data_IF_339058718984
#
_entry.id   IF_339058718984
#
_cell.length_a   1.000
_cell.length_b   1.000
_cell.length_c   1.000
_cell.angle_alpha   90.00
_cell.angle_beta   90.00
_cell.angle_gamma   90.00
#
_symmetry.space_group_name_H-M   'P 1'
#
loop_
_entity.id
_entity.type
_entity.pdbx_description
1 polymer ?
#
# COMPACT_ATOMS: atom_id res chain seq x y z
N UNK A 1 0.25 -7.05 26.93
CA UNK A 1 1.32 -7.18 25.97
C UNK A 1 0.97 -5.81 25.06
N UNK A 2 0.18 -4.34 25.33
CA UNK A 2 -0.40 -3.49 24.76
C UNK A 2 0.13 -1.98 25.28
N UNK A 3 0.85 -2.03 25.82
CA UNK A 3 1.13 -0.96 26.41
C UNK A 3 2.98 -0.27 26.12
N UNK A 4 3.95 -1.52 25.46
CA UNK A 4 5.01 -1.62 25.65
C UNK A 4 5.47 -0.94 24.45
N UNK A 5 4.52 -0.82 23.30
CA UNK A 5 4.76 0.00 22.06
C UNK A 5 4.20 1.21 22.18
N UNK A 6 3.20 1.96 23.00
CA UNK A 6 2.86 3.06 22.51
C UNK A 6 3.89 4.52 22.66
N UNK A 7 4.61 4.69 23.51
CA UNK A 7 5.80 6.00 23.27
C UNK A 7 6.68 5.47 22.27
N UNK A 8 6.81 4.58 21.82
CA UNK A 8 7.60 4.61 20.24
C UNK A 8 6.55 4.39 18.78
N UNK A 9 5.19 4.48 19.29
CA UNK A 9 4.38 4.29 18.17
C UNK A 9 4.56 6.06 16.84
N UNK A 10 4.92 5.78 15.95
CA UNK A 10 4.41 6.62 14.93
C UNK A 10 2.78 6.27 14.44
N UNK A 11 2.36 7.38 14.71
CA UNK A 11 1.43 7.64 13.71
C UNK A 11 1.43 7.27 12.06
N UNK A 12 0.38 6.56 11.33
CA UNK A 12 0.75 5.79 9.88
C UNK A 12 0.91 7.25 9.01
N UNK A 13 0.04 8.22 9.25
CA UNK A 13 0.14 9.55 8.22
C UNK A 13 1.41 10.50 8.73
N UNK A 14 2.02 10.32 9.90
CA UNK A 14 3.31 10.69 10.20
C UNK A 14 4.58 10.12 9.17
N UNK A 15 3.92 8.92 9.31
CA UNK A 15 5.32 8.05 8.51
C UNK A 15 5.15 8.05 7.15
N UNK A 16 4.60 8.39 6.37
CA UNK A 16 3.83 8.24 5.32
C UNK A 16 4.71 10.25 4.93
N UNK A 17 4.45 10.69 5.82
CA UNK A 17 4.93 12.48 5.22
C UNK A 17 6.70 12.34 5.78
N UNK A 18 6.80 11.76 6.53
CA UNK A 18 8.38 10.92 6.48
C UNK A 18 9.03 10.52 5.66
N UNK A 19 8.64 9.47 4.97
CA UNK A 19 8.58 9.00 3.57
C UNK A 19 9.08 9.81 2.37
N UNK A 20 7.87 10.47 2.42
CA UNK A 20 7.84 11.69 1.24
C UNK A 20 8.76 12.30 1.05
N UNK A 21 9.00 13.17 2.32
CA UNK A 21 9.87 13.87 2.90
C UNK A 21 11.55 13.56 2.26
N UNK A 22 11.71 11.92 2.82
CA UNK A 22 12.92 11.56 2.49
C UNK A 22 13.09 11.67 1.10
N UNK A 23 12.12 10.74 0.39
CA UNK A 23 11.81 10.40 -0.97
C UNK A 23 12.13 11.79 -1.66
N UNK A 24 11.64 13.09 -1.88
CA UNK A 24 11.80 14.22 -2.28
C UNK A 24 12.99 14.89 -2.16
N UNK A 25 14.06 14.81 -0.75
CA UNK A 25 15.21 15.07 -0.57
C UNK A 25 16.11 14.31 -1.51
N UNK A 26 15.79 13.14 -2.29
CA UNK A 26 16.50 12.13 -3.07
C UNK A 26 15.90 12.58 -4.45
N UNK A 27 15.07 13.04 -4.97
CA UNK A 27 14.88 13.70 -6.02
C UNK A 27 14.05 12.11 -6.58
N UNK A 28 13.31 11.58 -5.95
CA UNK A 28 12.06 10.63 -5.86
C UNK A 28 10.65 11.04 -5.10
N UNK A 29 9.89 10.32 -5.93
CA UNK A 29 8.28 10.55 -5.48
C UNK A 29 7.74 9.07 -4.95
N UNK A 30 6.92 9.29 -3.79
CA UNK A 30 6.11 8.15 -3.41
C UNK A 30 4.61 7.91 -4.52
N UNK A 31 4.88 6.63 -5.16
CA UNK A 31 3.88 6.66 -6.09
C UNK A 31 2.12 6.71 -5.52
N UNK A 32 1.20 6.61 -6.23
CA UNK A 32 -0.02 7.01 -5.85
C UNK A 32 -0.50 5.59 -6.38
N UNK A 33 -1.44 5.26 -5.40
CA UNK A 33 -2.48 3.79 -5.97
C UNK A 33 -4.03 3.59 -5.86
N UNK A 34 -4.03 2.40 -6.69
CA UNK A 34 -5.95 2.55 -6.96
C UNK A 34 -6.64 2.19 -5.33
N UNK A 35 -5.65 1.75 -4.63
CA UNK A 35 -6.70 1.02 -2.95
C UNK A 35 -4.94 1.69 -2.23
N UNK A 36 -5.82 2.02 -0.83
CA UNK A 36 -4.72 2.15 -0.13
C UNK A 36 -4.43 1.00 0.45
N UNK A 37 -5.07 0.07 1.20
CA UNK A 37 -4.66 -0.84 1.92
C UNK A 37 -4.60 -2.59 1.01
N UNK A 38 -3.00 -2.73 1.40
CA UNK A 38 -2.14 -3.78 0.57
C UNK A 38 -2.12 -4.81 1.41
N UNK A 39 -2.13 -5.03 3.03
CA UNK A 39 -1.99 -5.81 3.64
C UNK A 39 -3.34 -6.19 4.68
N UNK A 40 -3.68 -7.15 4.83
CA UNK A 40 -5.26 -7.79 5.51
C UNK A 40 -4.99 -8.92 6.65
N UNK A 41 -5.07 -9.63 7.63
CA UNK A 41 -5.11 -11.07 8.02
C UNK A 41 -6.56 -11.43 7.97
N UNK A 42 -7.49 -10.64 7.35
CA UNK A 42 -8.91 -10.79 6.82
C UNK A 42 -10.21 -10.65 8.28
N UNK A 43 -11.52 -11.03 7.77
CA UNK A 43 -12.33 -9.88 8.29
C UNK A 43 -12.93 -10.17 9.53
N UNK A 44 -12.35 -11.13 10.23
CA UNK A 44 -12.59 -11.53 11.32
C UNK A 44 -11.52 -11.57 12.81
N UNK A 45 -10.27 -11.09 11.71
CA UNK A 45 -8.97 -10.81 13.05
C UNK A 45 -8.90 -9.83 13.30
N UNK A 46 -8.03 -9.09 14.52
CA UNK A 46 -8.24 -7.79 15.25
C UNK A 46 -7.51 -6.91 14.59
N UNK A 47 -6.77 -6.95 13.76
CA UNK A 47 -6.41 -6.20 12.90
C UNK A 47 -6.76 -5.77 11.57
N UNK A 48 -7.04 -3.94 11.34
CA UNK A 48 -7.98 -3.88 9.83
C UNK A 48 -6.74 -3.71 8.91
N UNK A 49 -7.48 -4.32 7.87
CA UNK A 49 -7.19 -3.86 6.81
C UNK A 49 -6.00 -2.54 6.85
N UNK A 50 -4.46 -2.37 6.14
CA UNK A 50 -3.63 -1.50 6.53
C UNK A 50 -2.71 -1.33 5.12
N UNK A 51 -2.44 0.34 5.32
CA UNK A 51 -1.57 0.69 3.92
C UNK A 51 0.00 0.61 4.58
N UNK A 52 0.82 -0.67 4.30
CA UNK A 52 1.62 -0.99 4.47
C UNK A 52 2.63 -0.79 3.21
N UNK A 53 2.53 -1.20 2.61
CA UNK A 53 2.88 -1.32 0.80
C UNK A 53 3.57 -0.39 -0.01
N UNK A 54 4.38 0.30 -0.31
CA UNK A 54 4.38 1.74 -0.90
C UNK A 54 5.96 1.40 -1.96
N UNK A 55 5.25 1.86 -2.91
CA UNK A 55 6.45 2.25 -4.45
C UNK A 55 7.02 3.66 -4.23
N UNK A 56 8.19 4.13 -3.90
CA UNK A 56 8.95 4.80 -4.09
C UNK A 56 9.86 5.02 -5.43
N UNK A 57 9.80 5.82 -6.45
CA UNK A 57 10.47 5.89 -7.53
C UNK A 57 10.81 7.43 -7.48
N UNK A 58 12.25 7.42 -8.66
CA UNK A 58 12.84 8.40 -9.07
C UNK A 58 11.76 9.18 -10.08
N UNK A 59 12.28 10.75 -9.51
CA UNK A 59 10.65 11.69 -10.41
C UNK A 59 11.20 11.99 -11.71
N UNK A 60 12.18 11.25 -12.65
CA UNK A 60 12.31 11.16 -14.02
C UNK A 60 11.37 10.36 -14.86
N UNK A 61 11.33 9.29 -14.21
CA UNK A 61 10.57 8.10 -14.39
C UNK A 61 9.19 7.94 -15.16
N UNK A 62 8.64 8.08 -16.00
CA UNK A 62 7.13 8.15 -16.42
C UNK A 62 6.46 7.23 -15.91
N UNK A 63 5.29 6.83 -15.99
CA UNK A 63 4.41 5.52 -15.20
C UNK A 63 3.19 5.71 -16.10
N UNK A 64 2.89 4.59 -16.47
CA UNK A 64 1.21 4.30 -17.08
C UNK A 64 0.09 4.63 -15.97
N UNK A 65 -0.75 5.38 -16.17
CA UNK A 65 -1.83 5.80 -15.49
C UNK A 65 -3.14 5.08 -15.76
N UNK A 66 -3.02 4.09 -14.38
CA UNK A 66 -4.37 3.29 -14.28
C UNK A 66 -5.55 4.03 -13.19
N UNK A 67 -6.46 4.76 -14.37
CA UNK A 67 -7.47 5.42 -13.92
C UNK A 67 -7.07 6.53 -12.66
N UNK A 68 -5.75 7.00 -13.27
CA UNK A 68 -5.05 8.55 -12.16
C UNK A 68 -4.31 8.18 -11.36
N UNK A 69 -4.30 6.37 -10.90
CA UNK A 69 -3.30 6.38 -10.45
C UNK A 69 -2.07 5.45 -10.59
N UNK A 70 -0.77 5.70 -10.37
CA UNK A 70 0.51 4.94 -10.71
C UNK A 70 0.30 3.40 -10.44
N UNK A 71 -0.37 2.96 -9.43
CA UNK A 71 0.26 1.79 -9.20
C UNK A 71 -1.67 0.91 -8.88
N UNK A 72 -1.61 -0.18 -9.66
CA UNK A 72 -3.20 -1.04 -9.52
C UNK A 72 -2.35 -1.75 -8.39
N UNK A 73 -3.25 -1.56 -7.01
CA UNK A 73 -3.21 -2.78 -5.88
C UNK A 73 -4.52 -3.75 -6.34
N UNK A 74 -4.29 -5.09 -6.67
CA UNK A 74 -4.88 -6.25 -7.47
C UNK A 74 -4.43 -7.05 -6.28
N UNK A 75 -5.71 -8.27 -6.38
CA UNK A 75 -5.79 -9.67 -5.44
C UNK A 75 -7.22 -8.72 -4.69
N UNK A 76 -7.03 -9.56 -3.43
CA UNK A 76 -8.01 -8.80 -2.19
C UNK A 76 -8.84 -7.80 -1.94
N UNK A 77 -7.91 -6.58 -2.18
CA UNK A 77 -8.77 -5.27 -2.14
C UNK A 77 -9.44 -5.23 -3.25
N UNK A 78 -9.64 -5.50 -4.49
CA UNK A 78 -10.80 -5.63 -6.00
C UNK A 78 -12.06 -6.37 -5.09
N UNK A 79 -11.73 -7.56 -4.25
CA UNK A 79 -13.15 -7.70 -3.92
C UNK A 79 -14.24 -6.78 -3.00
N UNK A 80 -15.24 -7.02 -3.55
CA UNK A 80 -16.03 -6.23 -2.93
C UNK A 80 -16.71 -6.76 -1.63
N UNK A 81 -16.53 -8.22 -1.38
CA UNK A 81 -16.95 -8.61 -0.38
C UNK A 81 -16.13 -9.10 1.00
N UNK A 82 -16.48 -8.94 2.06
CA UNK A 82 -15.41 -9.04 2.91
C UNK A 82 -15.04 -10.81 3.21
N UNK A 83 -16.08 -11.71 2.75
CA UNK A 83 -16.21 -13.21 2.62
C UNK A 83 -15.04 -13.62 1.19
N UNK A 84 -15.20 -12.69 0.16
CA UNK A 84 -14.44 -12.58 -0.76
C UNK A 84 -13.14 -12.74 -1.08
N UNK A 85 -12.37 -11.23 -0.12
CA UNK A 85 -11.64 -10.85 0.32
C UNK A 85 -10.77 -11.87 1.58
N UNK A 86 -11.47 -12.49 1.80
CA UNK A 86 -11.20 -13.40 3.31
C UNK A 86 -10.78 -14.69 2.38
N UNK A 87 -11.55 -15.11 1.39
CA UNK A 87 -11.28 -16.75 0.15
C UNK A 87 -10.26 -15.87 -0.45
N UNK A 88 -10.09 -14.91 -0.62
CA UNK A 88 -8.42 -14.66 -1.83
C UNK A 88 -7.10 -14.71 -0.78
N UNK A 89 -7.38 -14.40 0.56
CA UNK A 89 -6.40 -13.98 1.68
C UNK A 89 -6.41 -15.47 1.89
N UNK A 90 -6.84 -15.94 1.91
CA UNK A 90 -6.69 -17.59 2.39
C UNK A 90 -5.92 -18.47 1.59
N UNK A 91 -6.84 -18.36 -0.08
CA UNK A 91 -5.87 -19.18 -1.02
C UNK A 91 -5.05 -18.88 -1.47
N UNK A 92 -4.32 -16.88 -1.09
CA UNK A 92 -2.97 -16.47 -2.44
C UNK A 92 -2.29 -16.05 -1.35
N UNK A 93 -2.55 -15.17 -0.31
CA UNK A 93 -1.67 -13.84 0.36
C UNK A 93 -2.99 -13.00 1.30
N UNK A 94 -2.15 -12.31 2.23
CA UNK A 94 -2.56 -11.62 3.11
C UNK A 94 -2.10 -10.05 2.67
N UNK A 95 -1.29 -9.94 1.94
CA UNK A 95 -0.40 -9.20 0.82
C UNK A 95 -1.14 -8.91 -0.64
N UNK A 96 -1.89 -7.35 -0.63
CA UNK A 96 -2.01 -7.30 -2.12
C UNK A 96 -1.03 -7.61 -3.41
N UNK A 97 -1.22 -7.60 -4.94
CA UNK A 97 -0.01 -7.28 -5.38
C UNK A 97 -0.18 -5.84 -6.24
N UNK A 98 1.44 -5.39 -6.01
CA UNK A 98 1.63 -4.10 -6.46
C UNK A 98 1.45 -3.99 -7.86
N UNK A 99 1.17 -3.75 -8.60
CA UNK A 99 1.37 -3.36 -10.56
C UNK A 99 1.86 -1.95 -10.76
N UNK A 100 2.41 -2.15 -11.57
CA UNK A 100 2.73 -0.72 -11.79
C UNK A 100 3.82 -0.73 -13.70
N UNK A 101 3.67 0.25 -13.95
CA UNK A 101 4.37 0.06 -15.84
C UNK A 101 5.22 1.29 -16.10
N UNK A 102 6.52 1.13 -16.11
CA UNK A 102 8.02 1.80 -16.23
C UNK A 102 7.84 2.24 -17.99
N UNK A 103 7.59 3.91 -18.23
CA UNK A 103 7.63 3.67 -19.95
C UNK A 103 8.87 3.99 -19.92
N UNK A 104 9.30 3.90 -21.30
CA UNK A 104 10.17 4.37 -21.81
C UNK A 104 9.82 5.57 -22.88
N UNK A 105 10.96 6.40 -22.09
CA UNK A 105 10.78 8.37 -22.47
C UNK A 105 11.13 7.98 -24.32
#
# INVERSE_FOLDING_TARGET
>A
MEDLFKEHNILPEIELKKIDAIAKKRKMRTLTKSRPHTWSNGSKRRYKPSNLDHVVAADHLQFEQFAGTDVRALGWPEETTPAAQDAWIKRFSDHSILYFEVQRP
#
